data_IF_572233244121
#
_entry.id   IF_572233244121
#
_cell.length_a   1.000
_cell.length_b   1.000
_cell.length_c   1.000
_cell.angle_alpha   90.00
_cell.angle_beta   90.00
_cell.angle_gamma   90.00
#
_symmetry.space_group_name_H-M   'P 1'
#
loop_
_entity.id
_entity.type
_entity.pdbx_description
1 polymer ?
#
# COMPACT_ATOMS: atom_id res chain seq x y z
N UNK A 1 7.57 -31.42 -17.89
CA UNK A 1 6.54 -30.14 -17.55
C UNK A 1 6.97 -29.64 -15.92
N UNK A 2 7.52 -28.74 -15.68
CA UNK A 2 7.27 -27.96 -14.74
C UNK A 2 5.86 -26.79 -14.48
N UNK A 3 5.29 -27.30 -13.05
CA UNK A 3 4.01 -27.12 -13.18
C UNK A 3 3.78 -25.58 -13.21
N UNK A 4 2.75 -25.49 -13.78
CA UNK A 4 1.98 -24.35 -13.88
C UNK A 4 1.82 -23.34 -12.41
N UNK A 5 1.97 -24.32 -11.56
CA UNK A 5 1.66 -23.45 -10.02
C UNK A 5 2.97 -22.60 -9.96
N UNK A 6 4.31 -23.37 -9.96
CA UNK A 6 5.16 -22.94 -9.82
C UNK A 6 5.80 -21.63 -10.41
N UNK A 7 5.41 -21.34 -11.18
CA UNK A 7 5.46 -20.18 -12.32
C UNK A 7 4.67 -18.20 -11.55
N UNK A 8 3.81 -18.62 -10.31
CA UNK A 8 3.49 -17.82 -9.31
C UNK A 8 4.07 -18.01 -7.87
N UNK A 9 4.04 -18.76 -7.84
CA UNK A 9 4.40 -18.94 -5.95
C UNK A 9 5.91 -18.69 -6.46
N UNK A 10 7.44 -18.43 -7.21
CA UNK A 10 8.49 -17.83 -6.83
C UNK A 10 8.16 -16.45 -7.21
N UNK A 11 7.27 -15.53 -7.95
CA UNK A 11 7.63 -14.08 -7.99
C UNK A 11 6.83 -13.80 -6.66
N UNK A 12 5.92 -14.17 -5.76
CA UNK A 12 4.94 -14.20 -4.62
C UNK A 12 6.34 -14.50 -3.30
N UNK A 13 6.77 -15.39 -3.53
CA UNK A 13 7.86 -15.53 -2.52
C UNK A 13 8.85 -14.47 -2.33
N UNK A 14 9.13 -14.17 -3.76
CA UNK A 14 10.66 -12.77 -3.54
C UNK A 14 10.02 -11.70 -3.51
N UNK A 15 9.09 -11.21 -3.42
CA UNK A 15 8.51 -10.15 -2.76
C UNK A 15 7.89 -10.18 -1.71
N UNK A 16 7.96 -11.16 -0.93
CA UNK A 16 7.09 -11.59 0.38
C UNK A 16 8.64 -11.45 1.40
N UNK A 17 10.00 -11.80 0.38
CA UNK A 17 10.95 -11.42 1.60
C UNK A 17 11.65 -10.74 1.31
N UNK A 18 11.40 -9.70 -0.18
CA UNK A 18 12.36 -8.30 0.20
C UNK A 18 11.15 -7.69 1.01
N UNK A 19 9.79 -7.78 0.72
CA UNK A 19 8.81 -6.87 1.75
C UNK A 19 9.53 -7.05 3.53
N UNK A 20 9.65 -8.17 3.91
CA UNK A 20 9.86 -9.04 5.18
C UNK A 20 11.37 -8.17 5.49
N UNK A 21 12.31 -8.40 4.40
CA UNK A 21 13.90 -8.08 4.69
C UNK A 21 13.55 -6.41 4.67
N UNK A 22 13.18 -5.79 4.19
CA UNK A 22 12.70 -4.32 4.13
C UNK A 22 12.06 -4.14 5.41
N UNK A 23 10.54 -4.39 5.73
CA UNK A 23 10.25 -4.17 7.19
C UNK A 23 10.88 -4.66 7.81
N UNK A 24 11.47 -5.38 8.47
CA UNK A 24 12.55 -5.97 9.48
C UNK A 24 13.40 -4.88 9.70
N UNK A 25 14.05 -4.51 8.55
CA UNK A 25 15.52 -3.52 8.91
C UNK A 25 15.00 -2.50 8.98
N UNK A 26 13.67 -1.66 9.01
CA UNK A 26 13.43 -0.49 8.79
C UNK A 26 13.01 -0.52 10.83
N UNK A 27 12.25 -1.69 11.13
CA UNK A 27 11.67 -1.53 13.07
C UNK A 27 12.15 -3.08 13.32
N UNK A 28 13.28 -3.05 13.05
CA UNK A 28 14.91 -3.15 14.14
C UNK A 28 14.87 -2.55 15.56
N UNK A 29 14.68 -1.89 15.65
CA UNK A 29 14.59 -0.79 16.53
C UNK A 29 13.40 -1.23 17.76
N UNK A 30 12.29 -1.67 17.37
CA UNK A 30 10.81 -1.85 17.84
C UNK A 30 10.69 -0.92 18.24
N UNK A 31 10.68 0.43 17.38
CA UNK A 31 10.13 1.85 17.40
C UNK A 31 9.28 1.72 15.91
N UNK A 32 8.02 3.30 16.09
CA UNK A 32 7.60 3.33 14.80
C UNK A 32 8.20 4.61 14.23
N UNK A 33 8.06 3.77 12.84
CA UNK A 33 8.89 4.79 11.67
C UNK A 33 8.05 6.28 11.35
N UNK A 34 9.29 6.88 11.96
CA UNK A 34 9.11 8.36 11.21
C UNK A 34 9.02 8.72 9.84
N UNK A 35 8.48 9.58 9.44
CA UNK A 35 8.39 10.48 8.24
C UNK A 35 9.35 11.40 7.95
N UNK A 36 9.73 11.90 6.89
CA UNK A 36 10.10 13.50 6.52
C UNK A 36 9.41 14.59 6.96
N UNK A 37 7.90 14.19 6.74
CA UNK A 37 7.14 14.85 6.24
C UNK A 37 5.32 14.97 7.19
N UNK A 38 4.64 13.74 6.95
CA UNK A 38 3.84 14.09 8.17
C UNK A 38 3.88 12.88 8.83
N UNK A 39 3.85 11.41 8.13
CA UNK A 39 4.79 10.48 9.18
C UNK A 39 3.37 9.89 8.94
N UNK A 40 2.73 8.10 9.04
CA UNK A 40 1.71 7.32 9.51
C UNK A 40 1.29 7.90 10.80
N UNK A 41 0.08 7.90 11.04
CA UNK A 41 -0.45 8.29 12.52
C UNK A 41 -0.59 6.89 13.19
N UNK A 42 -0.10 6.30 13.30
CA UNK A 42 0.01 4.85 13.99
C UNK A 42 -0.17 5.21 15.58
N UNK A 43 0.82 6.21 16.58
CA UNK A 43 0.40 6.31 17.67
C UNK A 43 -0.74 6.58 18.17
N UNK A 44 -1.17 5.80 18.77
CA UNK A 44 -2.66 6.23 19.56
C UNK A 44 -4.09 5.96 18.77
N UNK A 45 -4.17 4.72 17.70
CA UNK A 45 -5.21 5.01 16.88
C UNK A 45 -6.33 5.01 16.79
N UNK A 46 -7.22 5.02 18.27
CA UNK A 46 -8.14 5.46 18.91
C UNK A 46 -8.00 6.92 18.64
N UNK A 47 -7.62 8.03 19.17
CA UNK A 47 -7.69 9.12 19.07
C UNK A 47 -7.80 9.50 17.88
N UNK A 48 -6.57 9.01 17.17
CA UNK A 48 -6.69 9.64 15.74
C UNK A 48 -7.80 9.21 15.07
N UNK A 49 -8.28 7.80 14.68
CA UNK A 49 -9.18 8.11 14.36
C UNK A 49 -11.16 8.84 15.17
N UNK A 50 -11.07 9.32 15.84
CA UNK A 50 -11.74 9.99 16.70
C UNK A 50 -11.12 11.11 16.22
N UNK A 51 -10.39 11.93 15.81
CA UNK A 51 -10.11 13.21 15.57
C UNK A 51 -10.29 13.13 13.70
N UNK A 52 -9.38 12.37 12.91
CA UNK A 52 -10.68 12.08 11.62
C UNK A 52 -12.01 12.22 10.70
N UNK A 53 -12.73 11.77 11.75
CA UNK A 53 -14.24 11.89 11.56
C UNK A 53 -14.27 13.41 11.80
N UNK A 54 -13.86 14.07 11.92
CA UNK A 54 -14.28 15.25 11.76
C UNK A 54 -13.64 16.15 10.97
N UNK A 55 -14.42 16.80 9.99
CA UNK A 55 -13.58 17.68 9.45
C UNK A 55 -12.60 19.09 10.11
N UNK A 56 -13.54 19.42 11.67
CA UNK A 56 -12.69 20.44 12.22
C UNK A 56 -12.14 20.08 13.24
N UNK A 57 -10.47 20.48 13.61
CA UNK A 57 -9.65 19.99 14.36
C UNK A 57 -9.88 21.22 15.52
N UNK A 58 -9.98 21.04 16.46
CA UNK A 58 -10.35 21.77 17.61
C UNK A 58 -9.02 21.78 18.08
N UNK A 59 -7.80 20.90 18.43
CA UNK A 59 -6.97 20.95 19.30
C UNK A 59 -6.04 21.59 18.68
N UNK A 60 -5.67 21.82 17.10
CA UNK A 60 -4.55 22.50 16.43
C UNK A 60 -5.09 24.14 16.02
N UNK A 61 -4.52 25.41 16.60
CA UNK A 61 -4.10 26.63 16.26
C UNK A 61 -5.71 27.49 16.34
N UNK A 62 -5.84 27.62 17.22
CA UNK A 62 -7.65 27.71 17.75
C UNK A 62 -8.74 26.75 17.23
N UNK A 63 -8.60 26.19 16.50
CA UNK A 63 -9.20 25.47 15.62
C UNK A 63 -8.62 25.43 14.34
N UNK A 64 -8.61 24.91 13.53
CA UNK A 64 -8.18 24.81 12.06
C UNK A 64 -8.93 23.10 10.79
N UNK A 65 -9.17 23.45 10.25
CA UNK A 65 -10.12 22.39 8.69
C UNK A 65 -8.75 21.54 8.72
N UNK A 66 -9.58 20.60 8.43
CA UNK A 66 -8.47 19.47 8.23
C UNK A 66 -9.16 18.08 7.06
N UNK A 67 -9.71 18.84 5.49
CA UNK A 67 -10.73 17.59 5.02
C UNK A 67 -10.05 16.71 4.65
N UNK A 68 -8.48 16.76 4.36
CA UNK A 68 -8.49 15.53 4.21
C UNK A 68 -8.44 14.61 5.29
N UNK A 69 -8.54 14.97 6.38
CA UNK A 69 -8.55 13.69 7.60
C UNK A 69 -9.73 12.75 7.03
N UNK A 70 -10.82 12.88 6.79
CA UNK A 70 -11.95 12.35 6.34
C UNK A 70 -11.54 11.45 5.43
N UNK A 71 -10.95 11.46 4.14
CA UNK A 71 -10.41 10.29 3.08
C UNK A 71 -9.89 9.24 4.33
N UNK A 72 -9.29 9.71 5.62
CA UNK A 72 -8.36 8.45 5.99
C UNK A 72 -9.36 7.78 6.84
N UNK A 73 -10.24 8.18 7.50
CA UNK A 73 -11.35 7.42 8.40
C UNK A 73 -10.88 5.86 7.94
N UNK A 74 -11.50 5.13 6.74
CA UNK A 74 -11.46 3.73 6.72
C UNK A 74 -10.14 3.39 6.90
N UNK A 75 -9.11 3.96 6.69
CA UNK A 75 -7.13 3.65 7.29
C UNK A 75 -7.26 3.32 8.71
N UNK A 76 -7.81 4.84 9.12
CA UNK A 76 -7.79 4.61 10.74
C UNK A 76 -8.62 3.99 11.61
N UNK A 77 -10.07 3.69 10.78
CA UNK A 77 -10.49 2.56 11.56
C UNK A 77 -10.13 0.92 11.65
N UNK A 78 -9.86 0.90 10.47
CA UNK A 78 -8.74 -0.26 10.87
C UNK A 78 -7.56 -0.26 11.51
N UNK A 79 -6.79 0.56 11.64
CA UNK A 79 -5.49 0.83 12.72
C UNK A 79 -6.41 0.95 14.22
N UNK A 80 -7.55 1.20 14.46
CA UNK A 80 -8.08 1.51 16.07
C UNK A 80 -8.32 0.14 16.11
N UNK A 81 -9.25 -0.97 14.84
CA UNK A 81 -9.60 -2.47 15.26
C UNK A 81 -8.55 -3.46 15.35
N UNK A 82 -7.63 -3.15 15.16
CA UNK A 82 -5.99 -4.15 14.95
C UNK A 82 -5.79 -3.62 17.07
N UNK A 83 -5.84 -2.37 17.07
CA UNK A 83 -5.30 -1.89 18.57
C UNK A 83 -5.95 -2.42 19.80
N UNK A 84 -7.51 -2.30 19.25
CA UNK A 84 -8.40 -3.10 20.08
C UNK A 84 -8.01 -4.34 20.22
N UNK A 85 -7.43 -5.55 18.96
CA UNK A 85 -7.78 -6.99 19.08
C UNK A 85 -6.03 -7.09 20.03
N UNK A 86 -5.53 -5.99 20.56
CA UNK A 86 -3.93 -6.20 21.14
C UNK A 86 -2.64 -5.96 20.45
N UNK A 87 -3.33 -5.58 18.94
CA UNK A 87 -1.82 -5.83 18.30
C UNK A 87 -0.96 -3.86 19.01
N UNK A 88 -0.03 -4.52 19.25
CA UNK A 88 1.10 -3.21 19.11
C UNK A 88 1.40 -2.00 18.27
N UNK A 89 1.23 -0.86 17.97
CA UNK A 89 1.34 0.56 17.34
C UNK A 89 2.06 0.29 16.28
N UNK A 90 3.63 -0.63 16.92
CA UNK A 90 4.81 -0.80 15.52
C UNK A 90 4.16 -1.56 14.66
N UNK A 91 3.50 -2.91 15.49
CA UNK A 91 3.28 -3.87 14.91
C UNK A 91 2.43 -3.81 13.61
N UNK A 92 1.12 -3.14 13.92
CA UNK A 92 0.29 -2.09 13.36
C UNK A 92 0.75 -1.71 11.95
N UNK A 93 1.56 -0.97 12.45
CA UNK A 93 2.64 0.25 11.23
C UNK A 93 3.44 -0.78 10.39
N UNK A 94 4.13 -1.76 11.04
CA UNK A 94 4.60 -2.46 10.32
C UNK A 94 4.19 -3.42 8.99
N UNK A 95 3.11 -3.94 9.42
CA UNK A 95 1.88 -5.22 9.11
C UNK A 95 1.79 -3.67 7.58
N UNK A 96 1.19 -2.75 8.11
CA UNK A 96 0.81 -1.83 6.82
C UNK A 96 1.99 -1.40 5.81
N UNK A 97 3.24 -1.32 6.30
CA UNK A 97 4.40 -0.96 5.04
C UNK A 97 4.87 -2.73 4.60
N UNK A 98 4.36 -3.56 5.34
CA UNK A 98 4.67 -4.83 4.27
C UNK A 98 3.75 -5.12 3.60
N UNK A 99 2.37 -4.73 3.76
CA UNK A 99 1.38 -4.92 2.48
C UNK A 99 1.42 -3.91 1.43
N UNK A 100 1.97 -3.04 1.90
CA UNK A 100 2.34 -2.03 0.80
C UNK A 100 3.66 -1.67 -0.07
N UNK A 101 4.82 -2.17 0.27
CA UNK A 101 5.85 -2.96 -0.20
C UNK A 101 5.40 -4.35 -0.78
N UNK A 102 4.62 -5.32 -0.34
CA UNK A 102 4.68 -6.53 -1.14
C UNK A 102 3.77 -6.13 -2.30
N UNK A 103 2.32 -5.19 -2.11
CA UNK A 103 1.69 -4.92 -3.38
C UNK A 103 2.28 -4.30 -4.86
N UNK A 104 3.32 -3.49 -3.89
CA UNK A 104 3.63 -2.25 -5.32
C UNK A 104 4.71 -3.13 -5.94
N UNK A 105 5.56 -3.93 -5.43
CA UNK A 105 6.46 -5.38 -6.36
C UNK A 105 5.81 -6.10 -6.59
N UNK A 106 4.71 -6.76 -6.27
CA UNK A 106 4.20 -7.92 -7.09
C UNK A 106 2.88 -7.66 -7.63
N UNK A 107 2.47 -6.49 -7.91
CA UNK A 107 1.43 -6.01 -8.52
C UNK A 107 2.18 -5.43 -9.55
N UNK A 108 3.34 -4.78 -9.89
CA UNK A 108 3.11 -3.97 -11.05
C UNK A 108 4.10 -5.24 -11.97
N UNK A 109 4.71 -6.86 -10.85
CA UNK A 109 4.84 -7.79 -11.89
C UNK A 109 3.82 -8.88 -12.29
N UNK A 110 2.35 -8.81 -11.85
CA UNK A 110 1.23 -9.01 -12.37
C UNK A 110 0.73 -8.08 -13.79
N UNK A 111 1.13 -6.97 -13.73
CA UNK A 111 0.79 -5.77 -14.85
C UNK A 111 1.48 -5.79 -16.02
N UNK A 112 2.86 -6.03 -15.48
CA UNK A 112 4.03 -6.26 -16.64
C UNK A 112 4.05 -7.80 -17.36
N UNK A 113 3.37 -8.67 -16.69
CA UNK A 113 2.89 -10.01 -16.99
C UNK A 113 1.45 -10.03 -18.49
N UNK A 114 1.00 -8.66 -18.06
CA UNK A 114 -0.11 -8.73 -19.28
C UNK A 114 0.01 -7.70 -20.04
N UNK A 115 1.50 -6.79 -20.20
CA UNK A 115 1.71 -6.40 -21.57
C UNK A 115 2.96 -7.65 -21.85
N UNK A 116 3.76 -7.74 -21.43
CA UNK A 116 4.97 -8.38 -21.89
C UNK A 116 4.72 -9.81 -22.41
N UNK A 117 3.50 -10.21 -22.10
CA UNK A 117 3.10 -11.91 -22.09
C UNK A 117 4.29 -12.73 -20.93
N UNK A 118 3.19 -13.64 -20.45
CA UNK A 118 3.06 -14.56 -19.98
C UNK A 118 4.39 -15.34 -19.92
N UNK A 119 4.94 -15.60 -20.94
CA UNK A 119 6.56 -16.27 -21.23
C UNK A 119 7.42 -15.13 -20.88
N UNK A 120 7.30 -14.18 -20.92
CA UNK A 120 8.82 -13.15 -20.50
C UNK A 120 8.48 -12.45 -18.67
N UNK A 121 8.46 -13.99 -17.63
CA UNK A 121 8.72 -13.73 -16.49
C UNK A 121 9.55 -13.08 -16.25
N UNK A 122 11.12 -13.04 -16.63
CA UNK A 122 12.24 -12.72 -15.88
C UNK A 122 11.83 -10.53 -16.25
N UNK A 123 11.44 -10.35 -17.36
CA UNK A 123 11.28 -8.77 -17.67
C UNK A 123 9.94 -8.18 -16.57
N UNK A 124 9.01 -9.22 -16.17
CA UNK A 124 8.38 -8.82 -15.48
C UNK A 124 8.18 -8.65 -13.88
N UNK A 125 9.49 -9.55 -13.49
CA UNK A 125 10.07 -9.50 -12.33
C UNK A 125 11.10 -8.17 -12.50
N UNK A 126 11.50 -7.90 -13.59
CA UNK A 126 12.71 -6.55 -13.49
C UNK A 126 12.08 -5.85 -12.95
N UNK A 127 10.81 -5.48 -13.66
CA UNK A 127 9.62 -4.46 -13.66
C UNK A 127 8.87 -4.20 -12.65
N UNK A 128 8.76 -5.39 -11.75
CA UNK A 128 8.40 -5.44 -10.27
C UNK A 128 9.19 -4.38 -9.02
N UNK A 129 10.80 -5.31 -9.14
CA UNK A 129 11.95 -4.76 -8.70
C UNK A 129 12.15 -3.54 -9.10
N UNK A 130 11.59 -3.24 -10.08
CA UNK A 130 12.60 -1.84 -10.70
C UNK A 130 11.37 -0.51 -10.07
N UNK A 131 10.11 -0.89 -10.13
CA UNK A 131 8.85 -0.23 -9.72
C UNK A 131 9.16 0.00 -8.11
N UNK A 132 9.58 -0.70 -7.30
CA UNK A 132 9.62 -0.63 -5.78
C UNK A 132 11.01 0.01 -5.53
N UNK A 133 11.94 -0.12 -6.51
CA UNK A 133 13.58 0.59 -6.10
C UNK A 133 13.83 1.35 -7.16
N UNK A 134 13.60 2.08 -7.74
CA UNK A 134 13.41 3.01 -8.72
C UNK A 134 13.65 4.75 -7.62
N UNK A 135 14.58 5.69 -8.30
CA UNK A 135 14.76 6.95 -7.71
C UNK A 135 13.67 7.88 -7.28
N UNK A 136 12.78 7.92 -7.78
CA UNK A 136 11.38 8.47 -8.07
C UNK A 136 10.84 7.66 -6.97
N UNK A 137 10.36 6.42 -6.61
CA UNK A 137 9.88 5.52 -5.24
C UNK A 137 10.54 6.23 -4.34
N UNK A 138 12.44 5.88 -4.13
CA UNK A 138 12.96 6.29 -3.18
C UNK A 138 12.88 7.48 -2.21
N UNK A 139 12.76 8.52 -3.44
CA UNK A 139 12.37 10.02 -3.17
C UNK A 139 11.36 10.08 -2.77
N UNK A 140 10.30 10.13 -3.75
CA UNK A 140 9.04 10.61 -3.28
C UNK A 140 8.11 9.84 -2.41
N UNK A 141 8.21 8.42 -2.81
CA UNK A 141 7.23 7.55 -1.74
C UNK A 141 7.98 7.49 -0.51
N UNK A 142 9.22 6.88 -0.24
CA UNK A 142 9.69 6.38 0.95
C UNK A 142 10.54 7.64 1.54
N UNK A 143 10.95 8.69 0.99
CA UNK A 143 12.05 9.76 1.53
C UNK A 143 10.71 10.84 2.07
N UNK A 144 9.77 11.52 1.38
CA UNK A 144 8.99 12.08 1.41
C UNK A 144 7.71 12.01 2.38
N UNK A 145 7.31 10.71 2.12
CA UNK A 145 6.26 10.16 3.36
C UNK A 145 4.79 10.29 3.35
N UNK A 146 4.46 10.63 2.11
CA UNK A 146 3.30 11.62 1.55
C UNK A 146 1.97 9.99 1.89
N UNK A 147 1.14 10.09 2.43
CA UNK A 147 0.26 9.19 2.33
C UNK A 147 -0.79 8.54 1.58
N UNK A 148 -0.48 9.33 0.61
CA UNK A 148 -1.64 9.16 -0.75
C UNK A 148 -0.64 8.62 -1.57
N UNK A 149 0.68 9.14 -1.57
CA UNK A 149 1.51 8.29 -2.43
C UNK A 149 2.18 6.60 -2.13
N UNK A 150 1.85 6.50 -0.86
CA UNK A 150 1.98 4.61 -0.51
C UNK A 150 1.08 4.33 -1.19
N UNK A 151 -0.50 4.67 -0.72
CA UNK A 151 -1.84 3.68 -1.06
C UNK A 151 -1.55 3.81 -2.80
N UNK A 152 -1.47 4.96 -2.98
CA UNK A 152 -1.82 5.03 -4.91
C UNK A 152 -0.28 4.46 -5.73
N UNK A 153 0.35 4.20 -5.15
CA UNK A 153 1.69 3.37 -5.77
C UNK A 153 1.72 1.82 -5.54
N UNK A 154 1.02 1.34 -4.50
CA UNK A 154 0.36 0.35 -4.33
C UNK A 154 -0.93 -0.30 -5.16
N UNK A 155 -1.57 0.59 -5.34
CA UNK A 155 -2.90 0.31 -5.83
C UNK A 155 -2.58 0.39 -7.51
N UNK A 156 -1.65 1.29 -7.64
CA UNK A 156 -1.48 1.84 -9.63
C UNK A 156 -1.59 0.36 -10.15
N UNK A 157 -1.16 -0.44 -10.10
CA UNK A 157 -0.62 -1.23 -11.35
C UNK A 157 -1.86 -2.17 -10.92
N UNK A 158 -2.85 -2.65 -10.20
CA UNK A 158 -4.14 -2.79 -9.82
C UNK A 158 -5.36 -2.14 -10.05
N UNK A 159 -4.77 -1.14 -10.11
CA UNK A 159 -5.95 -0.27 -11.06
C UNK A 159 -6.19 -0.47 -12.70
N UNK A 160 -4.62 -0.17 -13.05
CA UNK A 160 -4.32 -0.73 -14.50
C UNK A 160 -5.10 -2.30 -14.93
N UNK A 161 -4.34 -3.04 -14.20
CA UNK A 161 -5.46 -4.22 -14.65
C UNK A 161 -6.24 -4.72 -14.46
N UNK A 162 -7.27 -4.10 -13.40
CA UNK A 162 -9.14 -3.93 -13.46
C UNK A 162 -9.45 -3.37 -14.38
N UNK A 163 -9.04 -2.28 -14.48
CA UNK A 163 -9.58 -1.31 -16.23
C UNK A 163 -9.36 -2.06 -17.22
N UNK A 164 -8.18 -2.47 -17.43
CA UNK A 164 -7.64 -3.27 -18.91
C UNK A 164 -8.57 -5.01 -18.71
N UNK A 165 -9.07 -5.25 -17.72
CA UNK A 165 -9.91 -6.39 -17.67
C UNK A 165 -11.14 -5.86 -17.96
N UNK A 166 -11.85 -4.86 -17.48
CA UNK A 166 -12.90 -4.95 -17.47
C UNK A 166 -13.32 -4.26 -19.48
N UNK A 167 -12.59 -3.44 -19.58
CA UNK A 167 -12.84 -2.81 -20.82
C UNK A 167 -12.83 -3.78 -21.88
N UNK A 168 -12.10 -4.77 -21.63
CA UNK A 168 -12.19 -5.38 -22.61
C UNK A 168 -13.07 -7.14 -22.53
N UNK A 169 -13.24 -7.48 -21.04
CA UNK A 169 -14.01 -8.47 -20.94
C UNK A 169 -15.74 -8.59 -20.53
N UNK A 170 -15.90 -7.07 -20.34
CA UNK A 170 -17.05 -6.50 -19.74
C UNK A 170 -17.52 -6.74 -18.64
N UNK A 171 -16.73 -7.70 -18.02
CA UNK A 171 -17.71 -8.22 -16.71
C UNK A 171 -18.12 -7.54 -15.51
N UNK A 172 -18.74 -7.40 -14.81
CA UNK A 172 -19.52 -6.02 -13.78
C UNK A 172 -18.07 -6.31 -12.56
N UNK A 173 -17.83 -7.36 -12.22
CA UNK A 173 -16.50 -8.10 -10.91
C UNK A 173 -15.24 -7.26 -11.32
N UNK A 174 -15.31 -7.15 -12.62
CA UNK A 174 -13.65 -5.77 -13.01
C UNK A 174 -13.45 -4.80 -12.72
N UNK A 175 -15.16 -3.99 -12.77
CA UNK A 175 -15.47 -2.80 -12.58
C UNK A 175 -15.64 -2.54 -11.35
N UNK A 176 -16.27 -3.61 -10.33
CA UNK A 176 -16.20 -3.72 -8.85
C UNK A 176 -15.01 -3.59 -8.21
N UNK A 177 -13.77 -4.53 -8.88
CA UNK A 177 -12.27 -4.31 -7.86
C UNK A 177 -11.50 -3.13 -8.62
N UNK A 178 -12.10 -2.60 -9.55
CA UNK A 178 -11.37 -1.25 -10.45
C UNK A 178 -11.71 -0.09 -9.43
N UNK A 179 -13.20 0.01 -9.11
CA UNK A 179 -13.75 1.07 -8.42
C UNK A 179 -13.36 0.86 -6.47
N UNK A 180 -13.41 -0.32 -6.27
CA UNK A 180 -12.95 -0.46 -4.69
C UNK A 180 -11.14 -0.47 -4.45
N UNK A 181 -10.63 -0.58 -5.58
CA UNK A 181 -9.64 -0.37 -5.27
C UNK A 181 -8.79 1.14 -5.62
N UNK A 182 -9.84 1.91 -6.10
CA UNK A 182 -9.26 3.24 -6.86
C UNK A 182 -9.94 3.93 -5.54
N UNK A 183 -11.17 3.40 -5.07
CA UNK A 183 -11.21 4.29 -3.25
C UNK A 183 -10.54 3.91 -2.91
N UNK A 184 -9.60 2.57 -2.34
CA UNK A 184 -8.57 2.56 -1.32
C UNK A 184 -7.43 3.18 -1.60
N UNK A 185 -7.56 3.37 -2.86
CA UNK A 185 -6.03 4.58 -3.02
C UNK A 185 -6.16 5.76 -2.84
N UNK A 186 -7.40 6.77 -2.65
CA UNK A 186 -7.47 7.99 -2.01
C UNK A 186 -7.33 8.22 -0.97
N UNK A 187 -6.97 7.54 0.13
CA UNK A 187 -6.29 7.85 0.92
C UNK A 187 -4.59 8.10 1.14
#
# INVERSE_FOLDING_TARGET
MINSYSKHILPVVLFAVLATVLVSSWFRAGLLYGGGDVGIPSYDPERIFNIAKFVWWDASAPGTTVPQGLTSVPFQFIQMVLHKLGLSYVLIQASFFWVVIFLMGYGMFLMARTVFGREKTGLALLAGFFYELNPYTMIEVWHRFIHTTFFLAAALPFIFIFWTKWIRDGKFIFLLLFLLTSFLSSY
#
